data_IF_338229848263
#
_entry.id   IF_338229848263
#
_cell.length_a   1.000
_cell.length_b   1.000
_cell.length_c   1.000
_cell.angle_alpha   90.00
_cell.angle_beta   90.00
_cell.angle_gamma   90.00
#
_symmetry.space_group_name_H-M   'P 1'
#
loop_
_entity.id
_entity.type
_entity.pdbx_description
1 polymer ?
#
# COMPACT_ATOMS: atom_id res chain seq x y z
N UNK A 1 -15.29 -11.99 -1.81
CA UNK A 1 -14.96 -10.39 -1.39
C UNK A 1 -14.61 -10.00 -2.43
N UNK A 2 -15.06 -9.16 -2.55
CA UNK A 2 -14.56 -7.92 -4.10
C UNK A 2 -13.33 -7.01 -3.63
N UNK A 3 -12.26 -7.21 -4.47
CA UNK A 3 -10.96 -6.37 -4.13
C UNK A 3 -11.47 -5.11 -4.53
N UNK A 4 -10.74 -4.14 -2.84
CA UNK A 4 -10.78 -2.55 -3.29
C UNK A 4 -10.52 -2.16 -4.37
N UNK A 5 -10.82 -1.18 -4.81
CA UNK A 5 -10.16 0.09 -6.00
C UNK A 5 -9.06 0.57 -5.63
N UNK A 6 -8.73 0.11 -4.28
CA UNK A 6 -7.11 1.27 -3.39
C UNK A 6 -6.22 -0.09 -3.74
N UNK A 7 -6.55 -1.06 -3.55
CA UNK A 7 -5.80 -2.83 -3.69
C UNK A 7 -5.72 -3.14 -5.32
N UNK A 8 -5.79 -2.65 -6.20
CA UNK A 8 -5.90 -2.74 -7.28
C UNK A 8 -4.64 -1.98 -7.70
N UNK A 9 -3.10 -2.56 -7.48
CA UNK A 9 -2.09 -1.63 -7.95
C UNK A 9 -1.27 -1.77 -9.18
N UNK A 10 -1.87 -2.44 -10.05
CA UNK A 10 -1.37 -3.24 -10.92
C UNK A 10 -1.72 -2.06 -12.15
N UNK A 11 -1.04 -1.10 -12.76
CA UNK A 11 -1.24 -0.08 -13.66
C UNK A 11 -1.88 1.33 -13.01
N UNK A 12 -2.42 2.37 -13.79
CA UNK A 12 -3.05 3.67 -13.06
C UNK A 12 -4.05 3.80 -11.91
N UNK A 13 -4.09 4.66 -11.43
CA UNK A 13 -5.27 4.81 -9.98
C UNK A 13 -6.78 4.70 -10.67
N UNK A 14 -7.87 4.00 -10.21
CA UNK A 14 -8.67 4.06 -10.97
C UNK A 14 -9.68 5.09 -9.83
N UNK A 15 -8.99 6.19 -9.82
CA UNK A 15 -10.12 7.41 -9.08
C UNK A 15 -11.11 7.50 -9.07
N UNK A 16 -12.12 7.24 -10.14
CA UNK A 16 -13.40 7.10 -10.40
C UNK A 16 -14.38 6.09 -9.59
N UNK A 17 -13.43 4.98 -8.79
CA UNK A 17 -14.29 4.03 -8.42
C UNK A 17 -13.55 4.22 -6.54
N UNK A 18 -12.74 5.16 -5.79
CA UNK A 18 -12.53 5.12 -4.54
C UNK A 18 -13.17 6.01 -4.06
N UNK A 19 -13.75 5.37 -2.97
CA UNK A 19 -14.77 5.98 -1.98
C UNK A 19 -13.98 6.23 -0.94
N UNK A 20 -14.55 7.00 0.27
CA UNK A 20 -13.70 7.35 1.40
C UNK A 20 -14.36 6.14 2.60
N UNK A 21 -15.10 5.61 2.42
CA UNK A 21 -14.82 4.54 3.31
C UNK A 21 -13.99 3.07 2.80
N UNK A 22 -13.39 3.46 1.96
CA UNK A 22 -12.35 1.95 1.26
C UNK A 22 -11.11 2.63 1.62
N UNK A 23 -10.78 3.84 2.15
CA UNK A 23 -8.96 4.39 2.53
C UNK A 23 -8.80 3.75 3.98
N UNK A 24 -9.58 3.85 4.90
CA UNK A 24 -9.20 3.10 6.24
C UNK A 24 -8.82 1.92 6.05
N UNK A 25 -9.67 1.17 5.59
CA UNK A 25 -9.32 -0.92 5.16
C UNK A 25 -8.42 -1.12 4.39
N UNK A 26 -8.10 -0.21 3.73
CA UNK A 26 -7.06 -0.57 2.47
C UNK A 26 -5.68 0.19 2.88
N UNK A 27 -5.25 1.17 2.88
CA UNK A 27 -4.54 1.52 3.85
C UNK A 27 -3.98 1.02 5.23
N UNK A 28 -4.85 0.95 6.30
CA UNK A 28 -4.85 -0.11 7.25
C UNK A 28 -4.09 -1.61 7.21
N UNK A 29 -4.64 -2.54 5.81
CA UNK A 29 -4.14 -3.28 5.69
C UNK A 29 -2.91 -3.25 4.86
N UNK A 30 -2.80 -2.62 4.45
CA UNK A 30 -1.08 -1.99 3.20
C UNK A 30 -0.28 -1.83 4.55
N UNK A 31 -0.63 -1.17 5.40
CA UNK A 31 0.59 -0.89 7.00
C UNK A 31 0.90 -1.96 7.17
N UNK A 32 -0.22 -2.58 7.61
CA UNK A 32 0.11 -4.15 8.23
C UNK A 32 0.77 -5.33 7.04
N UNK A 33 0.62 -4.94 5.83
CA UNK A 33 1.88 -6.13 4.91
C UNK A 33 3.19 -6.08 5.00
N UNK A 34 2.94 -4.47 5.34
CA UNK A 34 4.47 -3.66 5.32
C UNK A 34 5.18 -4.29 6.56
N UNK A 35 3.93 -4.26 7.56
CA UNK A 35 5.13 -5.06 9.00
C UNK A 35 5.18 -6.15 9.02
N UNK A 36 4.06 -7.27 8.66
CA UNK A 36 4.39 -8.57 8.75
C UNK A 36 5.65 -9.25 7.52
N UNK A 37 5.85 -7.76 6.32
CA UNK A 37 6.98 -8.18 5.90
C UNK A 37 8.44 -7.63 6.66
N UNK A 38 8.75 -6.57 7.17
CA UNK A 38 9.44 -6.44 8.01
C UNK A 38 9.68 -7.73 8.99
N UNK A 39 8.84 -8.27 9.78
CA UNK A 39 8.93 -9.20 10.63
C UNK A 39 9.33 -10.45 10.07
N UNK A 40 8.82 -10.58 8.58
CA UNK A 40 9.31 -12.14 8.45
C UNK A 40 11.17 -11.83 7.78
N UNK A 41 11.14 -11.06 6.99
CA UNK A 41 12.68 -10.46 6.65
C UNK A 41 13.64 -10.55 7.77
N UNK A 42 13.55 -9.85 9.39
CA UNK A 42 14.31 -10.28 10.11
C UNK A 42 14.20 -11.58 10.83
N UNK A 43 13.05 -12.05 11.12
CA UNK A 43 13.38 -13.51 11.47
C UNK A 43 14.11 -14.73 11.15
N UNK A 44 14.36 -14.45 9.36
CA UNK A 44 14.67 -15.14 8.39
C UNK A 44 16.32 -15.40 8.58
N UNK A 45 16.76 -14.06 9.56
CA UNK A 45 18.36 -14.14 9.62
C UNK A 45 19.21 -14.08 8.42
N UNK A 46 18.40 -13.89 7.13
CA UNK A 46 19.21 -13.26 6.34
C UNK A 46 19.45 -11.83 5.53
N UNK A 47 20.58 -11.20 5.47
CA UNK A 47 20.99 -10.36 5.53
C UNK A 47 21.45 -10.09 4.24
N UNK A 48 20.93 -10.98 2.84
CA UNK A 48 21.28 -10.51 1.39
C UNK A 48 20.08 -9.33 1.45
N UNK A 49 20.99 -8.74 0.37
CA UNK A 49 20.10 -7.37 -0.88
C UNK A 49 18.54 -8.08 -1.15
N UNK A 50 18.63 -9.15 -1.84
CA UNK A 50 17.28 -10.10 -1.71
C UNK A 50 16.32 -9.92 -0.60
N UNK A 51 16.98 -10.32 0.16
CA UNK A 51 16.08 -10.54 1.35
C UNK A 51 15.23 -9.35 2.52
N UNK A 52 16.45 -8.51 2.73
CA UNK A 52 16.32 -7.28 3.77
C UNK A 52 16.18 -6.16 2.77
N UNK A 53 16.88 -5.69 1.30
CA UNK A 53 16.42 -4.16 0.25
C UNK A 53 15.25 -4.89 -0.81
N UNK A 54 15.61 -5.75 -0.99
CA UNK A 54 14.36 -6.06 -2.34
C UNK A 54 12.80 -6.14 -1.86
N UNK A 55 12.41 -6.72 -0.36
CA UNK A 55 11.35 -7.42 -0.10
C UNK A 55 10.46 -6.46 0.61
N UNK A 56 11.44 -5.37 1.29
CA UNK A 56 11.00 -3.98 1.78
C UNK A 56 10.81 -2.47 0.80
N UNK A 57 11.22 -2.53 0.09
CA UNK A 57 11.40 -1.75 -1.45
C UNK A 57 10.08 -2.73 -1.96
N UNK A 58 9.71 -3.58 -1.63
CA UNK A 58 8.38 -4.14 -3.24
C UNK A 58 7.37 -3.85 -1.80
N UNK A 59 7.28 -4.06 -0.99
CA UNK A 59 5.73 -3.70 0.37
C UNK A 59 6.00 -2.33 0.19
N UNK A 60 7.15 -1.22 0.41
CA UNK A 60 6.89 0.03 0.64
C UNK A 60 6.04 0.17 -0.91
N UNK A 61 6.62 -0.01 -1.87
CA UNK A 61 5.72 0.68 -3.13
C UNK A 61 4.80 0.32 -3.04
N UNK A 62 4.11 -1.06 -2.99
CA UNK A 62 2.71 -1.73 -2.54
C UNK A 62 2.24 -0.65 -1.92
N UNK A 63 2.04 -0.28 -0.54
CA UNK A 63 1.85 0.68 0.14
C UNK A 63 1.59 2.20 -0.43
N UNK A 64 2.87 2.98 -1.19
CA UNK A 64 2.94 4.22 -2.05
C UNK A 64 2.09 3.87 -2.63
N UNK A 65 1.80 2.74 -3.55
CA UNK A 65 0.71 2.67 -4.90
C UNK A 65 -0.63 2.96 -4.11
N UNK A 66 -1.06 2.70 -2.93
CA UNK A 66 -2.34 2.64 -2.36
C UNK A 66 -2.82 4.07 -1.82
N UNK A 67 -1.36 4.57 -1.29
CA UNK A 67 -1.90 5.91 -0.23
C UNK A 67 -1.78 6.96 -1.44
N UNK A 68 -0.53 7.20 -2.27
CA UNK A 68 -0.71 8.15 -3.57
C UNK A 68 -2.21 8.89 -3.83
N UNK A 69 -3.01 7.81 -4.77
CA UNK A 69 -4.34 8.40 -4.81
C UNK A 69 -5.07 8.72 -4.10
N UNK A 70 -5.07 8.30 -2.50
CA UNK A 70 -5.72 9.04 -1.36
C UNK A 70 -5.05 10.31 -1.13
N UNK A 71 -3.71 10.38 -1.02
CA UNK A 71 -3.52 11.74 -1.05
C UNK A 71 -3.38 12.72 -2.12
N UNK A 72 -3.76 12.26 -3.04
CA UNK A 72 -3.93 12.86 -4.54
C UNK A 72 -5.05 13.66 -4.58
N UNK A 73 -6.41 12.99 -4.25
CA UNK A 73 -7.43 13.05 -3.87
C UNK A 73 -8.06 13.95 -3.10
N UNK A 74 -7.31 14.13 -1.96
CA UNK A 74 -7.26 14.77 -0.66
C UNK A 74 -6.22 16.30 -1.45
N UNK A 75 -5.80 16.43 -1.92
CA UNK A 75 -5.62 17.69 -2.36
C UNK A 75 -5.65 18.42 -3.56
N UNK A 76 -6.72 17.63 -4.43
CA UNK A 76 -7.66 18.34 -5.28
C UNK A 76 -9.16 18.18 -5.37
N UNK A 77 -9.85 17.58 -4.48
CA UNK A 77 -10.97 16.87 -4.32
C UNK A 77 -11.44 17.72 -2.96
N UNK A 78 -10.89 17.24 -2.08
CA UNK A 78 -11.37 17.43 -0.72
C UNK A 78 -11.51 19.78 -0.54
N UNK A 79 -12.19 20.01 0.24
CA UNK A 79 -12.95 21.22 0.11
C UNK A 79 -13.58 21.86 2.17
N UNK A 80 -12.74 20.87 2.49
CA UNK A 80 -13.39 21.32 4.21
C UNK A 80 -11.76 22.46 4.23
#
# INVERSE_FOLDING_TARGET
MTTLALEQVDGLPRFSQITPDQVKPAVTKAIEDCKQTIEAVVASGDYSYANVVSKIDEADDVLGKVWSPVSHMNSVVSSD
#
